data_IF_956783931073
#
_entry.id   IF_956783931073
#
_cell.length_a   1.000
_cell.length_b   1.000
_cell.length_c   1.000
_cell.angle_alpha   90.00
_cell.angle_beta   90.00
_cell.angle_gamma   90.00
#
_symmetry.space_group_name_H-M   'P 1'
#
loop_
_entity.id
_entity.type
_entity.pdbx_description
1 polymer ?
#
# COMPACT_ATOMS: atom_id res chain seq x y z
N UNK A 1 -26.23 5.43 12.34
CA UNK A 1 -24.82 4.25 12.45
C UNK A 1 -23.59 4.83 12.95
N UNK A 2 -23.33 4.76 14.62
CA UNK A 2 -22.07 4.85 14.65
C UNK A 2 -21.20 3.96 14.28
N UNK A 3 -20.35 4.53 13.50
CA UNK A 3 -19.11 3.28 12.87
C UNK A 3 -18.70 2.78 14.05
N UNK A 4 -18.74 1.45 14.22
CA UNK A 4 -17.67 0.82 14.73
C UNK A 4 -15.89 1.11 14.45
N UNK A 5 -15.30 1.74 15.57
CA UNK A 5 -13.95 1.92 15.35
C UNK A 5 -13.42 0.42 15.36
N UNK A 6 -12.32 0.74 14.07
CA UNK A 6 -11.68 0.09 13.68
C UNK A 6 -10.71 -0.93 14.57
N UNK A 7 -10.33 -2.10 14.93
CA UNK A 7 -9.53 -2.41 16.40
C UNK A 7 -8.62 -2.01 16.28
N UNK A 8 -7.76 -1.41 17.37
CA UNK A 8 -6.27 -0.84 17.53
C UNK A 8 -5.82 -1.66 18.95
N UNK A 9 -4.60 -2.15 18.96
CA UNK A 9 -3.93 -3.30 20.20
C UNK A 9 -3.01 -2.08 20.65
N UNK A 10 -1.85 -1.87 19.43
CA UNK A 10 -0.69 -1.58 19.27
C UNK A 10 -0.71 0.00 18.15
N UNK A 11 -0.19 1.13 18.36
CA UNK A 11 0.38 2.13 17.91
C UNK A 11 1.74 2.26 17.92
N UNK A 12 2.44 2.84 16.38
CA UNK A 12 3.85 2.96 15.98
C UNK A 12 3.86 3.97 15.42
N UNK A 13 4.95 5.08 15.74
CA UNK A 13 5.15 6.14 15.14
C UNK A 13 6.98 6.10 14.79
N UNK A 14 7.18 7.26 13.72
CA UNK A 14 8.66 7.68 14.16
C UNK A 14 9.59 6.12 13.28
N UNK A 15 10.89 5.97 14.23
CA UNK A 15 11.61 5.09 13.67
C UNK A 15 10.96 3.32 13.67
N UNK A 16 10.07 3.09 14.42
CA UNK A 16 9.47 1.81 14.83
C UNK A 16 9.00 1.77 13.15
N UNK A 17 8.55 2.54 12.50
CA UNK A 17 7.58 2.18 11.09
C UNK A 17 8.93 1.65 10.27
N UNK A 18 10.03 1.84 10.55
CA UNK A 18 11.04 0.87 9.77
C UNK A 18 11.36 -0.28 9.99
N UNK A 19 10.65 -0.72 11.12
CA UNK A 19 10.07 -2.61 11.24
C UNK A 19 9.15 -3.57 11.22
N UNK A 20 8.26 -2.30 10.13
CA UNK A 20 6.63 -2.79 10.76
C UNK A 20 6.28 -3.87 8.92
N UNK A 21 6.63 -4.34 9.03
CA UNK A 21 6.20 -5.10 7.54
C UNK A 21 4.57 -6.34 7.63
N UNK A 22 3.56 -5.86 8.03
CA UNK A 22 2.09 -6.30 8.50
C UNK A 22 1.95 -7.42 7.14
N UNK A 23 1.86 -8.42 7.04
CA UNK A 23 1.90 -9.38 6.04
C UNK A 23 -0.18 -9.64 5.74
N UNK A 24 -0.35 -9.62 4.01
CA UNK A 24 -1.40 -9.34 3.76
C UNK A 24 -1.49 -10.74 2.54
N UNK A 25 -2.21 -11.71 2.89
CA UNK A 25 -2.50 -13.18 2.04
C UNK A 25 -3.07 -13.68 2.98
N UNK A 26 -3.85 -14.32 2.48
CA UNK A 26 -4.12 -16.29 3.01
C UNK A 26 -3.06 -17.24 3.83
N UNK A 27 -3.19 -17.96 4.09
CA UNK A 27 -2.62 -19.41 4.50
C UNK A 27 -2.58 -20.39 3.49
N UNK A 28 -1.14 -20.22 2.92
CA UNK A 28 -0.45 -20.99 1.95
C UNK A 28 -1.11 -19.91 0.78
N UNK A 29 -0.93 -18.73 0.37
CA UNK A 29 -1.14 -18.25 -0.63
C UNK A 29 -0.04 -17.33 -1.43
N UNK A 30 0.99 -16.86 -0.50
CA UNK A 30 1.93 -15.68 -0.87
C UNK A 30 1.31 -14.79 0.16
N UNK A 31 1.90 -13.72 0.05
CA UNK A 31 2.07 -12.51 0.72
C UNK A 31 2.01 -11.46 0.05
N UNK A 32 1.86 -9.99 0.63
CA UNK A 32 2.04 -8.72 -0.25
C UNK A 32 2.60 -8.05 1.07
N UNK A 33 3.19 -7.57 2.01
CA UNK A 33 3.47 -6.49 3.13
C UNK A 33 3.00 -5.29 2.82
N UNK A 34 1.82 -4.69 4.03
CA UNK A 34 2.26 -3.42 4.37
C UNK A 34 3.25 -3.02 5.29
N UNK A 35 3.93 -1.97 4.78
CA UNK A 35 4.86 -1.49 5.52
C UNK A 35 4.95 -0.33 6.45
N UNK A 36 5.62 0.27 7.82
CA UNK A 36 5.11 0.57 8.45
C UNK A 36 5.00 2.30 8.07
N UNK A 37 5.45 2.43 6.68
CA UNK A 37 5.12 3.94 6.23
C UNK A 37 3.89 3.47 5.14
N UNK A 38 3.07 2.73 5.49
CA UNK A 38 2.16 2.57 4.33
C UNK A 38 2.61 1.81 2.53
N UNK A 39 4.13 1.98 2.35
CA UNK A 39 4.15 1.31 1.29
C UNK A 39 3.70 -0.07 1.19
N UNK A 40 4.12 -0.73 0.33
CA UNK A 40 3.67 -2.29 -0.47
C UNK A 40 5.28 -2.96 -0.62
N UNK A 41 5.60 -3.69 0.52
CA UNK A 41 7.04 -4.44 0.37
C UNK A 41 6.67 -6.03 0.16
N UNK A 42 7.51 -6.44 -0.32
CA UNK A 42 7.83 -8.44 0.76
C UNK A 42 6.69 -8.84 -0.32
N UNK A 43 7.07 -8.75 -1.80
CA UNK A 43 5.66 -9.59 -3.02
C UNK A 43 6.15 -10.76 -2.87
N UNK A 44 5.57 -11.48 -1.79
CA UNK A 44 5.94 -12.60 -1.79
C UNK A 44 5.22 -13.60 -2.55
N UNK A 45 4.55 -13.73 -3.55
CA UNK A 45 3.44 -14.04 -4.28
C UNK A 45 4.16 -15.04 -5.53
N UNK A 46 4.72 -15.31 -5.95
CA UNK A 46 5.73 -16.50 -6.69
C UNK A 46 6.21 -17.96 -6.28
N UNK A 47 5.30 -18.54 -4.94
CA UNK A 47 5.70 -19.04 -4.18
C UNK A 47 6.88 -19.72 -3.24
N UNK A 48 7.74 -18.66 -3.12
CA UNK A 48 9.06 -18.30 -2.58
C UNK A 48 9.33 -17.41 -1.83
N UNK A 49 9.98 -17.19 -0.63
CA UNK A 49 10.53 -16.06 0.31
C UNK A 49 10.90 -15.03 -0.87
N UNK A 50 10.84 -13.84 -0.65
CA UNK A 50 11.06 -12.69 -1.37
C UNK A 50 10.68 -11.48 -0.34
N UNK A 51 11.32 -11.76 0.66
CA UNK A 51 11.52 -10.38 1.92
C UNK A 51 12.34 -9.24 1.21
N UNK A 52 12.40 -8.29 1.05
CA UNK A 52 12.84 -6.85 0.16
C UNK A 52 12.20 -6.73 -0.89
N UNK A 53 11.56 -7.91 -1.74
CA UNK A 53 11.57 -7.36 -3.13
C UNK A 53 10.25 -6.83 -3.45
N UNK A 54 10.15 -5.68 -4.08
CA UNK A 54 9.09 -4.83 -4.63
C UNK A 54 9.25 -4.84 -6.47
N UNK A 55 7.93 -5.55 -6.68
CA UNK A 55 7.70 -5.48 -8.28
C UNK A 55 8.84 -4.32 -9.16
N UNK A 56 9.32 -4.09 -10.29
CA UNK A 56 9.64 -3.29 -11.16
C UNK A 56 11.42 -3.25 -11.22
N UNK A 57 11.72 -2.68 -12.42
CA UNK A 57 13.64 -2.43 -11.92
C UNK A 57 13.47 -1.16 -11.43
N UNK A 58 14.91 -1.40 -10.57
CA UNK A 58 15.57 0.02 -9.44
C UNK A 58 15.33 0.97 -9.86
N UNK A 59 15.10 1.30 -11.35
CA UNK A 59 14.94 2.84 -11.95
C UNK A 59 13.35 3.32 -12.45
N UNK A 60 12.45 2.06 -12.21
CA UNK A 60 10.91 2.69 -12.63
C UNK A 60 10.40 2.66 -12.03
N UNK A 61 9.00 3.12 -11.67
CA UNK A 61 7.48 3.02 -10.87
C UNK A 61 7.23 1.78 -10.24
N UNK A 62 7.94 1.72 -8.99
CA UNK A 62 7.20 0.55 -7.92
C UNK A 62 5.81 0.43 -7.84
N UNK A 63 5.37 -0.28 -7.38
CA UNK A 63 4.18 -0.48 -6.52
C UNK A 63 3.96 0.80 -5.72
N UNK A 64 2.86 1.00 -5.99
CA UNK A 64 2.37 2.39 -4.81
C UNK A 64 0.66 3.22 -5.04
N UNK A 65 0.42 3.41 -4.11
CA UNK A 65 -1.13 3.96 -3.93
C UNK A 65 -1.02 5.74 -3.79
N UNK A 66 -1.73 6.46 -4.87
CA UNK A 66 -1.56 7.74 -4.66
C UNK A 66 -2.77 8.65 -4.24
N UNK A 67 -2.76 10.12 -4.09
CA UNK A 67 -3.89 10.71 -3.91
C UNK A 67 -3.55 11.48 -5.00
N UNK A 68 -4.63 12.07 -5.66
CA UNK A 68 -4.85 13.77 -6.22
C UNK A 68 -5.77 14.18 -5.09
N UNK A 69 -5.87 15.10 -4.71
CA UNK A 69 -7.13 16.17 -3.40
C UNK A 69 -7.12 17.59 -4.41
N UNK A 70 -8.12 18.30 -4.54
CA UNK A 70 -8.09 19.29 -5.04
C UNK A 70 -9.99 20.06 -4.04
N UNK A 71 -9.46 21.24 -3.06
CA UNK A 71 -10.67 21.58 -2.99
C UNK A 71 -11.09 22.40 -3.79
N UNK A 72 -12.04 22.81 -3.73
CA UNK A 72 -13.16 23.50 -4.74
C UNK A 72 -12.26 25.68 -4.23
N UNK A 73 -11.93 25.69 -5.34
CA UNK A 73 -11.18 27.42 -5.57
C UNK A 73 -10.15 27.15 -5.58
N UNK A 74 -9.33 26.04 -5.04
CA UNK A 74 -8.13 25.81 -4.59
C UNK A 74 -7.00 24.83 -5.99
N UNK A 75 -5.88 24.76 -5.90
CA UNK A 75 -4.90 24.25 -6.67
C UNK A 75 -4.48 22.66 -5.92
N UNK A 76 -4.51 21.40 -6.97
CA UNK A 76 -5.06 20.33 -6.88
C UNK A 76 -3.31 19.63 -6.05
N UNK A 77 -2.94 18.97 -5.19
CA UNK A 77 -2.27 18.32 -4.60
C UNK A 77 -2.02 16.88 -4.87
N UNK A 78 -0.74 16.21 -5.16
CA UNK A 78 -0.35 14.76 -5.40
C UNK A 78 0.68 14.35 -4.45
N UNK A 79 -0.08 13.10 -3.46
CA UNK A 79 1.13 12.81 -2.52
C UNK A 79 0.81 10.98 -2.83
N UNK A 80 1.93 10.72 -3.20
CA UNK A 80 1.82 8.75 -2.52
C UNK A 80 1.39 8.96 -0.84
N UNK A 81 0.61 7.77 -0.83
CA UNK A 81 -0.26 7.28 0.27
C UNK A 81 0.70 6.86 0.65
N UNK A 82 2.33 7.42 1.52
CA UNK A 82 3.03 6.55 2.47
C UNK A 82 3.57 8.18 2.62
N UNK A 83 4.16 7.95 4.19
CA UNK A 83 5.47 8.49 4.88
C UNK A 83 6.05 8.28 4.23
N UNK A 84 6.66 9.33 5.46
CA UNK A 84 8.67 9.84 4.92
C UNK A 84 9.56 8.55 4.87
N UNK A 85 10.56 8.48 3.72
CA UNK A 85 11.15 7.59 3.48
C UNK A 85 12.38 7.31 4.30
N UNK A 86 13.10 6.25 5.62
CA UNK A 86 13.73 6.19 6.30
C UNK A 86 14.95 7.50 5.91
N UNK A 87 16.06 7.61 6.79
CA UNK A 87 17.26 8.20 6.27
C UNK A 87 18.29 7.36 5.87
N UNK A 88 18.50 6.16 6.21
CA UNK A 88 19.30 5.04 5.35
C UNK A 88 19.01 4.65 4.32
N UNK A 89 17.47 4.88 3.79
CA UNK A 89 17.25 4.48 2.55
C UNK A 89 17.78 5.37 1.03
N UNK A 90 17.93 6.92 2.16
CA UNK A 90 18.03 8.08 1.38
C UNK A 90 19.92 8.34 1.05
N UNK A 91 20.46 7.84 2.26
CA UNK A 91 21.95 8.09 2.11
C UNK A 91 22.53 7.31 1.23
N UNK A 92 22.82 6.77 0.12
CA UNK A 92 23.64 5.55 -0.84
C UNK A 92 24.48 6.40 -1.41
N UNK A 93 25.64 5.73 -1.49
CA UNK A 93 26.53 6.32 -2.60
C UNK A 93 26.52 6.72 -4.63
N UNK A 94 25.13 5.61 -4.91
CA UNK A 94 24.43 6.41 -5.91
C UNK A 94 23.16 6.93 -5.66
N UNK A 95 22.90 7.33 -4.27
CA UNK A 95 21.70 7.99 -4.09
C UNK A 95 20.36 7.27 -3.49
N UNK A 96 19.20 7.17 -3.74
CA UNK A 96 18.01 6.46 -2.71
C UNK A 96 18.09 5.41 -3.33
N UNK A 97 18.03 4.52 -2.26
CA UNK A 97 17.53 2.74 -3.13
C UNK A 97 15.86 2.40 -2.63
N UNK A 98 15.34 3.79 -2.17
CA UNK A 98 14.26 3.67 -1.43
C UNK A 98 12.95 3.45 -3.31
N UNK A 99 12.23 2.97 -3.10
CA UNK A 99 11.08 2.66 -4.39
C UNK A 99 10.81 3.76 -4.38
N UNK A 100 10.25 4.50 -5.44
CA UNK A 100 9.39 5.95 -5.51
C UNK A 100 10.41 7.43 -4.74
N UNK A 101 11.41 6.98 -4.47
CA UNK A 101 12.02 7.96 -4.14
C UNK A 101 12.14 9.25 -3.85
N UNK A 102 12.30 9.89 -5.64
CA UNK A 102 11.60 11.44 -5.68
C UNK A 102 10.27 11.95 -6.01
N UNK A 103 9.10 10.84 -5.77
CA UNK A 103 7.70 11.52 -5.49
C UNK A 103 7.17 12.10 -4.18
N UNK A 104 6.79 13.35 -4.21
CA UNK A 104 6.06 13.95 -3.11
C UNK A 104 5.32 12.42 -2.12
N UNK A 105 4.94 13.05 -1.19
CA UNK A 105 4.51 11.76 0.21
C UNK A 105 4.29 12.36 1.44
N UNK A 106 3.10 11.66 1.97
CA UNK A 106 2.89 12.61 3.35
C UNK A 106 4.45 12.50 4.08
N UNK A 107 3.76 14.17 5.29
CA UNK A 107 5.19 14.31 5.89
C UNK A 107 5.07 13.56 7.27
N UNK A 108 4.31 12.79 7.78
CA UNK A 108 3.82 12.15 8.63
C UNK A 108 3.09 11.18 8.39
N UNK A 109 4.15 9.37 9.39
CA UNK A 109 3.07 8.34 9.16
C UNK A 109 2.65 7.94 10.77
N UNK A 110 1.44 7.22 11.12
CA UNK A 110 1.28 6.63 12.54
C UNK A 110 0.70 4.82 11.95
N UNK A 111 1.50 4.05 12.61
CA UNK A 111 0.84 2.85 12.39
C UNK A 111 -0.13 2.43 13.54
N UNK A 112 -0.91 1.66 13.36
CA UNK A 112 -2.36 1.60 14.25
C UNK A 112 -2.35 0.04 14.32
N UNK A 113 -2.45 -1.01 14.72
CA UNK A 113 -2.65 -2.72 14.50
C UNK A 113 -3.27 -3.27 15.75
N UNK A 114 -4.12 -4.20 15.32
CA UNK A 114 -4.56 -5.35 16.34
C UNK A 114 -4.67 -6.75 14.86
N UNK A 115 -3.74 -7.36 14.65
CA UNK A 115 -3.83 -8.22 13.54
C UNK A 115 -4.60 -9.17 13.32
N UNK A 116 -4.80 -9.55 11.94
CA UNK A 116 -4.67 -9.27 10.91
C UNK A 116 -5.01 -7.78 10.51
N UNK A 117 -5.52 -7.05 10.97
CA UNK A 117 -5.80 -5.19 10.87
C UNK A 117 -4.63 -4.95 11.14
N UNK A 118 -4.47 -4.10 9.91
CA UNK A 118 -3.19 -2.93 9.87
C UNK A 118 -3.93 -1.44 9.25
N UNK A 119 -3.03 -0.37 10.37
CA UNK A 119 -3.40 1.37 9.85
C UNK A 119 -2.62 1.62 9.41
N UNK A 120 -2.55 2.70 8.77
CA UNK A 120 -1.71 3.92 8.16
C UNK A 120 -2.37 4.80 8.61
N UNK A 121 -2.14 6.30 9.19
CA UNK A 121 -2.68 6.95 9.61
C UNK A 121 -1.50 8.25 8.66
N UNK A 122 -2.21 8.86 7.84
CA UNK A 122 -1.04 9.89 7.38
C UNK A 122 -1.58 11.00 7.16
N UNK A 123 -0.61 11.86 7.17
CA UNK A 123 -0.75 13.73 7.92
C UNK A 123 0.56 14.52 7.17
N UNK A 124 -0.28 15.22 6.29
CA UNK A 124 0.74 16.52 5.66
C UNK A 124 -0.35 17.56 5.77
N UNK A 125 0.18 18.86 5.76
CA UNK A 125 -0.57 20.28 6.39
C UNK A 125 -0.77 20.67 4.84
N UNK A 126 -0.35 20.12 4.13
CA UNK A 126 -0.48 21.01 2.30
C UNK A 126 -1.79 19.91 1.73
N UNK A 127 -2.09 18.93 1.91
CA UNK A 127 -3.55 17.63 2.06
C UNK A 127 -4.80 18.44 2.84
N UNK A 128 -5.36 18.72 1.87
CA UNK A 128 -7.09 18.96 2.47
C UNK A 128 -7.44 17.99 3.01
N UNK A 129 -7.27 16.59 3.29
CA UNK A 129 -7.79 15.58 3.61
C UNK A 129 -7.21 14.71 4.91
N UNK A 130 -8.09 14.38 5.81
CA UNK A 130 -7.34 13.38 6.75
C UNK A 130 -7.79 12.15 6.31
N UNK A 131 -6.05 11.05 5.78
CA UNK A 131 -5.86 9.55 5.30
C UNK A 131 -5.76 8.75 5.86
N UNK A 132 -6.42 7.89 5.62
CA UNK A 132 -5.81 6.52 6.35
C UNK A 132 -6.12 5.50 5.33
N UNK A 133 -5.14 4.36 5.00
CA UNK A 133 -5.70 3.13 5.34
C UNK A 133 -5.73 1.89 5.85
N UNK A 134 -6.56 1.03 5.34
CA UNK A 134 -6.80 0.12 6.35
C UNK A 134 -6.82 -1.20 5.85
N UNK A 135 -5.79 -2.01 6.12
CA UNK A 135 -5.34 -3.43 5.41
C UNK A 135 -5.75 -4.53 5.88
N UNK A 136 -6.21 -5.74 5.90
CA UNK A 136 -6.29 -7.10 5.67
C UNK A 136 -6.73 -7.99 5.00
N UNK A 137 -5.88 -9.08 5.03
CA UNK A 137 -6.84 -10.22 4.76
C UNK A 137 -7.74 -11.00 5.71
N UNK A 138 -8.80 -12.22 4.80
CA UNK A 138 -9.49 -12.36 6.03
C UNK A 138 -8.63 -13.60 6.35
N UNK A 139 -8.63 -13.48 7.42
CA UNK A 139 -8.44 -14.25 8.50
C UNK A 139 -8.98 -14.70 9.69
N UNK A 140 -9.42 -15.61 9.90
CA UNK A 140 -11.31 -15.60 10.78
C UNK A 140 -10.36 -17.42 10.94
N UNK A 141 -10.58 -17.02 12.55
CA UNK A 141 -10.58 -18.78 13.97
C UNK A 141 -11.40 -19.47 13.54
N UNK A 142 -11.05 -20.95 12.93
CA UNK A 142 -11.34 -22.13 12.40
C UNK A 142 -12.14 -21.78 10.81
N UNK A 143 -12.32 -20.82 10.57
CA UNK A 143 -12.64 -20.93 9.12
C UNK A 143 -11.78 -20.54 7.81
N UNK A 144 -11.35 -21.95 7.56
CA UNK A 144 -10.40 -21.97 6.33
C UNK A 144 -10.80 -21.51 5.29
N UNK A 145 -12.26 -21.50 4.58
CA UNK A 145 -12.48 -21.43 3.46
C UNK A 145 -12.02 -19.51 3.11
N UNK A 146 -12.20 -18.76 4.15
CA UNK A 146 -11.63 -17.52 4.80
C UNK A 146 -10.49 -17.21 4.17
N UNK A 147 -9.88 -18.32 5.30
CA UNK A 147 -8.20 -17.64 6.00
C UNK A 147 -7.60 -18.09 5.06
N UNK A 148 -7.91 -18.81 3.66
CA UNK A 148 -6.76 -18.98 2.33
C UNK A 148 -7.45 -18.51 1.33
N UNK A 149 -7.75 -17.59 1.53
CA UNK A 149 -8.03 -16.38 0.41
C UNK A 149 -6.89 -16.16 -0.05
N UNK A 150 -6.66 -15.82 -1.32
CA UNK A 150 -5.03 -14.99 -2.32
C UNK A 150 -5.51 -13.62 -2.35
N UNK A 151 -5.87 -12.86 -0.94
CA UNK A 151 -6.33 -11.77 -1.18
C UNK A 151 -5.54 -10.85 0.11
N UNK A 152 -5.17 -9.38 -0.71
CA UNK A 152 -4.87 -8.26 0.25
C UNK A 152 -6.10 -7.32 -0.13
N UNK A 153 -6.62 -6.58 1.01
CA UNK A 153 -7.52 -5.82 1.22
C UNK A 153 -6.62 -4.46 1.45
N UNK A 154 -7.06 -3.27 0.38
CA UNK A 154 -6.37 -2.33 1.47
C UNK A 154 -7.77 -1.24 0.91
N UNK A 155 -7.79 -0.35 2.01
CA UNK A 155 -9.19 0.23 1.79
C UNK A 155 -8.33 1.98 2.42
N UNK A 156 -8.70 2.87 1.19
CA UNK A 156 -8.34 4.16 1.48
C UNK A 156 -9.40 5.03 2.15
N UNK A 157 -9.29 5.75 3.30
CA UNK A 157 -10.22 6.19 3.92
C UNK A 157 -9.97 7.81 3.67
N UNK A 158 -10.79 8.38 2.94
CA UNK A 158 -10.81 10.11 3.23
C UNK A 158 -11.67 10.75 3.41
N UNK A 159 -11.29 11.65 4.87
CA UNK A 159 -12.35 12.00 5.48
C UNK A 159 -11.99 13.61 5.21
N UNK A 160 -12.92 14.70 4.55
CA UNK A 160 -12.80 15.81 4.58
C UNK A 160 -12.90 16.63 5.49
N UNK A 161 -12.12 17.21 6.89
CA UNK A 161 -12.39 18.00 8.19
C UNK A 161 -12.86 19.36 7.62
N UNK A 162 -12.93 19.85 6.27
CA UNK A 162 -12.87 21.45 6.29
C UNK A 162 -14.37 21.35 5.56
N UNK A 163 -14.76 22.83 5.39
CA UNK A 163 -16.30 23.27 4.63
C UNK A 163 -16.16 23.34 3.40
N UNK A 164 -15.36 23.20 2.85
CA UNK A 164 -14.85 22.98 1.05
C UNK A 164 -14.97 21.97 0.33
N UNK A 165 -15.87 21.41 -0.17
CA UNK A 165 -16.05 20.46 -0.74
C UNK A 165 -14.08 20.02 -1.62
N UNK A 166 -14.50 18.95 -1.13
CA UNK A 166 -12.88 18.54 -1.94
C UNK A 166 -13.02 17.24 -3.12
N UNK A 167 -11.91 17.59 -4.10
CA UNK A 167 -12.30 16.23 -5.40
C UNK A 167 -11.39 15.61 -5.43
N UNK A 168 -11.11 14.10 -5.09
CA UNK A 168 -10.38 13.23 -4.29
C UNK A 168 -10.57 12.05 -5.84
N UNK A 169 -9.48 11.51 -6.07
CA UNK A 169 -9.09 10.57 -6.83
C UNK A 169 -7.89 9.98 -6.52
N UNK A 170 -7.85 8.67 -6.00
CA UNK A 170 -7.24 7.24 -5.86
C UNK A 170 -6.43 6.57 -6.80
N UNK A 171 -5.53 6.26 -6.96
CA UNK A 171 -4.64 5.63 -7.75
C UNK A 171 -3.62 4.23 -7.70
N UNK A 172 -3.76 2.99 -7.34
CA UNK A 172 -2.88 1.68 -7.58
C UNK A 172 -2.46 1.98 -9.05
N UNK A 173 -0.96 2.15 -8.49
CA UNK A 173 0.34 1.31 -9.93
C UNK A 173 0.70 0.18 -9.47
N UNK A 174 0.68 -0.94 -9.72
CA UNK A 174 1.80 -1.80 -9.25
C UNK A 174 2.28 -2.41 -11.23
N UNK A 175 3.36 -2.39 -11.49
CA UNK A 175 4.36 -3.28 -12.56
C UNK A 175 3.66 -4.38 -13.03
N UNK A 176 3.44 -5.07 -13.73
CA UNK A 176 2.88 -6.12 -13.92
C UNK A 176 4.66 -7.11 -14.03
N UNK A 177 4.28 -8.24 -13.25
CA UNK A 177 5.36 -8.96 -12.65
C UNK A 177 5.23 -10.36 -12.66
N UNK A 178 4.70 -10.37 -13.67
CA UNK A 178 3.81 -11.92 -14.03
C UNK A 178 5.51 -12.89 -14.79
N UNK A 179 5.82 -13.38 -14.25
CA UNK A 179 7.56 -14.12 -14.90
C UNK A 179 8.76 -14.25 -14.51
N UNK A 180 8.32 -13.57 -13.16
CA UNK A 180 9.49 -12.46 -12.30
C UNK A 180 9.50 -12.94 -10.77
N UNK A 181 10.24 -13.83 -10.34
CA UNK A 181 10.00 -14.32 -8.64
C UNK A 181 10.85 -13.44 -7.56
N UNK A 182 11.32 -12.66 -7.98
CA UNK A 182 12.34 -11.35 -7.44
C UNK A 182 13.71 -12.14 -7.31
N UNK A 183 14.56 -12.91 -7.40
CA UNK A 183 15.44 -14.11 -7.83
C UNK A 183 15.45 -14.20 -9.05
N UNK A 184 14.46 -14.95 -9.94
CA UNK A 184 15.26 -15.52 -11.11
C UNK A 184 13.63 -14.92 -12.01
N UNK A 185 13.19 -15.60 -13.27
CA UNK A 185 12.56 -15.07 -13.74
C UNK A 185 12.78 -13.62 -15.27
N UNK A 186 12.09 -13.97 -16.46
CA UNK A 186 11.91 -13.09 -16.95
C UNK A 186 10.03 -12.39 -17.38
N UNK A 187 10.10 -11.16 -16.96
CA UNK A 187 8.55 -10.44 -17.61
C UNK A 187 8.48 -10.67 -19.30
N UNK A 188 8.51 -11.70 -19.72
CA UNK A 188 7.98 -12.12 -21.25
C UNK A 188 6.55 -12.19 -21.83
N UNK A 189 6.31 -11.27 -22.02
CA UNK A 189 5.06 -10.92 -22.82
C UNK A 189 4.08 -11.15 -22.27
N UNK A 190 4.07 -10.34 -20.64
CA UNK A 190 2.78 -10.06 -19.68
C UNK A 190 2.26 -9.15 -21.00
N UNK A 191 0.83 -9.07 -20.26
CA UNK A 191 -0.44 -8.26 -20.28
C UNK A 191 -1.19 -8.05 -19.65
N UNK A 192 -1.69 -6.98 -19.74
CA UNK A 192 -2.39 -5.98 -18.96
C UNK A 192 -3.86 -6.47 -19.75
N UNK A 193 -4.67 -7.10 -18.94
CA UNK A 193 -6.39 -7.07 -19.45
C UNK A 193 -7.59 -6.65 -18.23
N UNK A 194 -8.29 -5.46 -19.24
CA UNK A 194 -9.01 -5.35 -18.03
C UNK A 194 -9.91 -6.15 -18.06
N UNK A 195 -10.80 -6.90 -16.90
CA UNK A 195 -11.86 -7.86 -16.69
C UNK A 195 -12.92 -7.36 -15.80
N UNK A 196 -14.29 -8.07 -15.98
CA UNK A 196 -15.35 -7.52 -15.58
C UNK A 196 -16.17 -8.83 -14.60
N UNK A 197 -15.93 -9.10 -13.56
CA UNK A 197 -16.86 -10.57 -13.37
C UNK A 197 -17.87 -10.34 -11.95
N UNK A 198 -18.61 -10.64 -11.64
CA UNK A 198 -19.37 -10.75 -10.03
C UNK A 198 -19.71 -9.36 -10.05
N UNK A 199 -20.10 -8.08 -10.50
CA UNK A 199 -20.21 -7.27 -10.23
C UNK A 199 -18.70 -6.67 -9.63
N UNK A 200 -17.65 -6.73 -10.05
CA UNK A 200 -16.48 -6.73 -9.54
C UNK A 200 -15.62 -6.45 -11.39
N UNK A 201 -14.82 -5.03 -11.23
CA UNK A 201 -14.34 -4.65 -12.11
C UNK A 201 -12.68 -4.47 -11.78
N UNK A 202 -11.59 -4.77 -12.83
CA UNK A 202 -10.30 -4.59 -12.38
C UNK A 202 -9.25 -5.24 -13.57
N UNK A 203 -8.24 -4.87 -13.54
CA UNK A 203 -6.67 -5.54 -14.17
C UNK A 203 -6.31 -6.89 -13.78
N UNK A 204 -6.63 -7.74 -14.92
CA UNK A 204 -5.99 -9.11 -14.98
C UNK A 204 -4.22 -8.93 -15.50
N UNK A 205 -3.60 -9.33 -14.56
CA UNK A 205 -1.91 -9.44 -15.16
C UNK A 205 -1.66 -10.87 -15.65
N UNK A 206 -1.86 -11.02 -16.56
CA UNK A 206 -1.31 -12.57 -17.35
C UNK A 206 0.25 -12.72 -18.02
#
# INVERSE_FOLDING_TARGET
MTAKSWPVLRSYEGEHLQRIALPLGGIGTGTVSLGGRGNLTDWEVMNRPAKGFVPGPRFSGAPFLCLRAQPAGGDAVTRLLEGPVPAQEIQGDFGSVAPNHGMPRFGHARFDTAYPLGQVHLRDPDVPLRVRLEAFNPFVPADVESSSLPVAVVRCVLENPGTRAVRASVCLSVPNFVGHDGTDGECVKNRNRRRKAGGTQGILMD
#
